data_IF_275878237422
#
_entry.id   IF_275878237422
#
_cell.length_a   1.000
_cell.length_b   1.000
_cell.length_c   1.000
_cell.angle_alpha   90.00
_cell.angle_beta   90.00
_cell.angle_gamma   90.00
#
_symmetry.space_group_name_H-M   'P 1'
#
loop_
_entity.id
_entity.type
_entity.pdbx_description
1 polymer ?
#
# COMPACT_ATOMS: atom_id res chain seq x y z
N UNK A 1 -1.56 -2.54 -12.65
CA UNK A 1 -1.97 -1.50 -11.83
C UNK A 1 -1.79 -2.01 -9.73
N UNK A 2 -1.56 -2.00 -8.81
CA UNK A 2 -1.62 -2.42 -7.51
C UNK A 2 -1.94 -0.97 -6.49
N UNK A 3 -2.34 -1.44 -5.41
CA UNK A 3 -2.47 -0.79 -4.14
C UNK A 3 -1.77 -1.26 -3.04
N UNK A 4 -1.00 -0.29 -2.18
CA UNK A 4 0.20 -1.17 -1.50
C UNK A 4 -0.46 -0.08 -0.09
N UNK A 5 -0.55 -1.39 1.00
CA UNK A 5 -1.15 -0.71 2.56
C UNK A 5 0.69 -0.78 3.43
N UNK A 6 0.53 0.21 4.00
CA UNK A 6 2.26 0.51 5.01
C UNK A 6 2.71 -0.47 5.00
N UNK A 7 2.82 -1.78 5.39
CA UNK A 7 3.66 -2.98 6.27
C UNK A 7 4.79 -2.92 4.60
N UNK A 8 3.58 -3.68 3.53
CA UNK A 8 4.66 -4.03 2.32
C UNK A 8 5.12 -2.94 2.09
N UNK A 9 4.92 -1.68 1.76
CA UNK A 9 5.53 -0.74 1.51
C UNK A 9 6.94 -0.52 2.39
N UNK A 10 6.80 -0.21 3.44
CA UNK A 10 7.65 -0.19 4.54
C UNK A 10 9.22 -1.14 4.18
N UNK A 11 8.54 -2.58 4.49
CA UNK A 11 9.23 -4.14 4.41
C UNK A 11 10.21 -4.00 3.21
N UNK A 12 10.02 -3.14 2.25
CA UNK A 12 10.37 -3.92 0.54
C UNK A 12 11.42 -2.38 0.53
N UNK A 13 10.87 -1.06 1.01
CA UNK A 13 12.02 -0.11 1.52
C UNK A 13 13.58 -0.35 2.29
N UNK A 14 12.89 -1.13 3.32
CA UNK A 14 13.88 -1.51 4.35
C UNK A 14 15.17 -2.06 3.45
N UNK A 15 14.32 -3.26 2.35
CA UNK A 15 15.54 -4.40 2.15
C UNK A 15 15.74 -3.70 0.76
N UNK A 16 15.49 -2.67 0.06
CA UNK A 16 16.26 -1.76 -1.08
C UNK A 16 15.45 -2.60 -2.15
N UNK A 17 14.10 -3.32 -2.32
CA UNK A 17 13.76 -3.68 -3.28
C UNK A 17 12.76 -3.02 -4.11
N UNK A 18 12.45 -1.29 -3.39
CA UNK A 18 11.17 -0.56 -4.05
C UNK A 18 11.78 0.12 -5.67
N UNK A 19 12.99 0.62 -5.87
CA UNK A 19 12.92 0.55 -7.09
C UNK A 19 12.46 -0.56 -8.09
N UNK A 20 12.51 -1.85 -7.85
CA UNK A 20 12.03 -2.97 -8.82
C UNK A 20 10.73 -3.36 -8.72
N UNK A 21 10.20 -2.44 -7.72
CA UNK A 21 8.56 -2.62 -7.63
C UNK A 21 7.69 -1.63 -8.69
N UNK A 22 8.50 -0.67 -8.83
CA UNK A 22 8.59 0.81 -9.22
C UNK A 22 8.82 0.33 -11.21
N UNK A 23 9.36 -1.13 -10.90
CA UNK A 23 9.70 -1.23 -12.76
C UNK A 23 8.73 -2.36 -12.94
N UNK A 24 8.46 -3.22 -12.11
CA UNK A 24 7.70 -4.15 -12.00
C UNK A 24 6.21 -3.86 -12.24
N UNK A 25 5.51 -2.93 -11.74
CA UNK A 25 4.19 -2.22 -12.01
C UNK A 25 3.75 -1.01 -12.72
N UNK A 26 3.45 -1.03 -13.52
CA UNK A 26 2.64 0.26 -14.41
C UNK A 26 2.31 1.40 -13.44
N UNK A 27 1.69 0.78 -12.71
CA UNK A 27 1.07 2.06 -11.78
C UNK A 27 0.84 1.48 -10.38
N UNK A 28 1.49 2.05 -9.23
CA UNK A 28 1.41 2.04 -7.83
C UNK A 28 0.77 3.16 -7.45
N UNK A 29 -0.48 2.36 -6.44
CA UNK A 29 -1.03 3.32 -5.96
C UNK A 29 -0.75 3.67 -3.94
N UNK A 30 -0.97 4.10 -3.35
CA UNK A 30 -1.40 4.17 -1.69
C UNK A 30 -2.51 5.12 -1.43
N UNK A 31 -3.36 4.89 -0.17
CA UNK A 31 -4.38 6.06 -0.27
C UNK A 31 -3.93 6.84 0.84
N UNK A 32 -4.55 7.97 1.28
CA UNK A 32 -3.60 8.61 2.17
C UNK A 32 -3.31 8.35 3.47
N UNK A 33 -3.88 7.75 3.74
CA UNK A 33 -3.90 7.01 5.21
C UNK A 33 -2.73 6.14 5.58
N UNK A 34 -2.28 5.74 4.56
CA UNK A 34 -0.56 4.97 3.88
C UNK A 34 -0.19 6.31 3.71
N UNK A 35 -0.18 6.88 3.24
CA UNK A 35 0.79 8.34 3.20
C UNK A 35 0.96 8.82 3.91
N UNK A 36 0.26 9.42 5.25
CA UNK A 36 -0.02 9.94 6.25
C UNK A 36 1.48 8.63 7.18
N UNK A 37 0.97 7.86 7.05
CA UNK A 37 1.69 6.83 8.32
C UNK A 37 3.01 6.71 8.00
N UNK A 38 3.56 6.67 6.20
CA UNK A 38 4.77 6.49 5.83
C UNK A 38 5.36 7.70 5.88
N UNK A 39 4.66 8.24 5.09
CA UNK A 39 5.55 9.72 4.92
C UNK A 39 5.39 10.92 5.41
N UNK A 40 4.14 11.15 6.38
CA UNK A 40 4.33 12.04 7.37
C UNK A 40 5.03 11.93 8.60
N UNK A 41 4.30 11.07 9.32
CA UNK A 41 4.87 10.35 10.33
C UNK A 41 6.51 9.51 10.26
N UNK A 42 7.00 9.44 9.17
CA UNK A 42 7.95 9.04 9.15
C UNK A 42 8.84 10.09 8.82
N UNK A 43 8.58 11.36 8.44
CA UNK A 43 9.27 12.27 8.73
C UNK A 43 9.77 13.04 9.39
N UNK A 44 8.57 13.07 10.26
CA UNK A 44 8.54 13.52 11.91
C UNK A 44 9.60 12.85 12.47
N UNK A 45 9.52 11.63 12.74
CA UNK A 45 10.66 10.80 13.14
C UNK A 45 11.89 10.78 13.05
N UNK A 46 12.18 11.21 11.48
CA UNK A 46 13.38 11.27 11.06
C UNK A 46 13.93 10.35 10.47
N UNK A 47 12.83 9.11 9.74
CA UNK A 47 13.15 8.21 8.93
C UNK A 47 13.62 8.26 7.69
N UNK A 48 14.87 7.88 7.67
CA UNK A 48 15.41 7.82 6.27
C UNK A 48 14.35 7.11 4.93
N UNK A 49 13.48 6.00 4.93
CA UNK A 49 12.89 5.54 4.24
C UNK A 49 11.72 6.30 3.84
N UNK A 50 11.45 7.11 4.78
CA UNK A 50 10.11 8.34 4.44
C UNK A 50 10.76 8.94 2.96
N UNK A 51 11.83 9.67 3.45
CA UNK A 51 11.67 10.63 2.42
C UNK A 51 12.84 9.79 1.42
N UNK A 52 12.98 8.81 0.92
CA UNK A 52 12.90 7.87 0.04
C UNK A 52 11.65 7.75 -0.82
N UNK A 53 11.12 7.31 0.19
CA UNK A 53 9.79 6.75 -1.05
C UNK A 53 9.37 7.94 -1.16
N UNK A 54 9.51 9.50 -0.41
CA UNK A 54 8.75 10.70 -0.99
C UNK A 54 9.62 10.88 -2.42
N UNK A 55 10.74 10.64 -2.73
CA UNK A 55 11.22 10.63 -4.15
C UNK A 55 10.45 10.24 -5.38
N UNK A 56 10.08 8.91 -4.90
CA UNK A 56 8.95 8.33 -6.23
C UNK A 56 7.90 8.74 -5.81
N UNK A 57 7.35 9.31 -4.72
CA UNK A 57 6.45 9.90 -5.05
C UNK A 57 6.11 11.58 -5.92
N UNK A 58 7.00 11.69 -5.42
CA UNK A 58 7.43 13.36 -6.66
C UNK A 58 7.52 12.90 -8.24
N UNK A 59 7.89 12.19 -8.26
CA UNK A 59 8.85 11.43 -9.82
C UNK A 59 7.36 10.84 -10.43
N UNK A 60 6.13 10.85 -9.49
CA UNK A 60 4.85 10.13 -10.10
C UNK A 60 5.15 8.88 -10.03
N UNK A 61 6.23 7.79 -9.44
CA UNK A 61 5.80 6.41 -9.92
C UNK A 61 5.30 6.17 -8.93
N UNK A 62 4.95 6.57 -7.58
CA UNK A 62 3.55 6.32 -6.54
C UNK A 62 2.85 7.44 -6.16
N UNK A 63 1.40 7.08 -6.63
CA UNK A 63 0.45 8.57 -6.86
C UNK A 63 0.00 7.77 -5.58
N UNK A 64 -0.28 9.07 -4.89
CA UNK A 64 -1.42 9.18 -3.78
C UNK A 64 -2.86 9.43 -4.49
N UNK A 65 -4.42 8.48 -4.02
CA UNK A 65 -5.16 8.57 -4.63
C UNK A 65 -6.29 8.94 -3.08
N UNK A 66 -7.27 9.85 -3.42
CA UNK A 66 -8.12 9.77 -2.01
C UNK A 66 -9.09 8.29 -2.45
N UNK A 67 -9.34 7.97 -1.29
CA UNK A 67 -10.44 6.54 -1.15
C UNK A 67 -11.66 7.73 -1.08
N UNK A 68 -12.78 6.89 -1.75
CA UNK A 68 -14.46 7.13 -1.04
C UNK A 68 -14.67 6.34 -0.52
N UNK A 69 -15.33 6.51 1.03
CA UNK A 69 -15.59 5.76 1.81
C UNK A 69 -17.09 5.28 1.59
N UNK A 70 -17.10 3.93 1.03
CA UNK A 70 -18.33 3.58 0.83
C UNK A 70 -19.06 2.30 1.82
N UNK A 71 -17.65 2.08 2.75
CA UNK A 71 -18.14 0.96 3.45
C UNK A 71 -17.97 1.03 5.23
N UNK A 72 -18.35 1.17 5.73
CA UNK A 72 -18.41 1.29 6.80
C UNK A 72 -18.54 0.44 8.12
N UNK A 73 -18.80 -0.99 7.06
CA UNK A 73 -18.25 -1.95 8.38
C UNK A 73 -17.24 -2.26 8.86
N UNK A 74 -16.24 -1.80 7.87
CA UNK A 74 -14.59 -1.66 7.68
C UNK A 74 -14.24 -1.06 8.91
N UNK A 75 -14.57 0.04 9.53
CA UNK A 75 -14.23 0.74 10.23
C UNK A 75 -14.52 0.13 11.66
N UNK A 76 -13.04 0.14 12.58
CA UNK A 76 -12.73 -0.42 13.75
C UNK A 76 -12.36 -1.83 13.57
N UNK A 77 -12.64 -2.29 12.55
CA UNK A 77 -12.45 -3.88 12.20
C UNK A 77 -10.68 -4.09 11.93
N UNK A 78 -10.23 -2.87 10.88
CA UNK A 78 -8.40 -2.77 10.69
C UNK A 78 -8.67 -1.35 10.92
N UNK A 79 -6.86 -1.66 10.62
CA UNK A 79 -6.63 0.29 10.96
C UNK A 79 -6.91 1.06 9.95
N UNK A 80 -6.98 2.06 9.90
CA UNK A 80 -7.09 3.57 8.47
C UNK A 80 -6.27 3.09 7.64
N UNK A 81 -4.77 2.92 7.41
CA UNK A 81 -4.03 2.39 6.31
C UNK A 81 -4.54 0.94 5.38
N UNK A 82 -5.27 0.08 6.33
CA UNK A 82 -5.66 -1.25 5.83
C UNK A 82 -7.11 -0.92 5.27
N UNK A 83 -7.98 -0.54 5.63
CA UNK A 83 -9.20 0.11 5.66
C UNK A 83 -9.53 1.15 4.37
N UNK A 84 -8.50 1.88 4.24
CA UNK A 84 -8.64 2.65 3.48
C UNK A 84 -7.52 1.76 1.35
N UNK A 85 -6.82 1.17 2.13
CA UNK A 85 -6.33 0.56 0.95
C UNK A 85 -6.97 -0.71 0.26
N UNK A 86 -8.06 -1.45 1.05
CA UNK A 86 -8.77 -2.41 0.91
C UNK A 86 -9.93 -1.60 -0.14
N UNK A 87 -10.22 -0.48 0.28
CA UNK A 87 -11.30 0.47 -0.19
C UNK A 87 -11.04 0.67 -1.37
N UNK A 88 -9.47 1.43 -1.65
CA UNK A 88 -8.71 1.80 -2.81
C UNK A 88 -8.87 0.64 -3.48
N UNK A 89 -8.79 -0.46 -3.49
CA UNK A 89 -8.45 -1.92 -4.67
C UNK A 89 -9.38 -2.27 -4.78
N UNK A 90 -10.78 -2.45 -4.37
CA UNK A 90 -12.06 -1.84 -4.75
C UNK A 90 -12.66 -1.11 -5.14
N UNK A 91 -12.55 -0.29 -5.08
CA UNK A 91 -12.66 1.16 -6.45
C UNK A 91 -12.24 0.92 -7.60
N UNK A 92 -10.88 0.47 -7.74
CA UNK A 92 -10.27 0.23 -9.15
C UNK A 92 -10.30 -0.55 -9.64
N UNK A 93 -10.95 -1.88 -9.27
CA UNK A 93 -10.30 -3.01 -9.50
C UNK A 93 -9.16 -3.37 -9.50
N UNK A 94 -8.71 -2.80 -8.43
CA UNK A 94 -6.71 -3.50 -8.95
C UNK A 94 -6.37 -4.24 -7.76
N UNK A 95 -5.22 -5.04 -7.83
CA UNK A 95 -4.41 -5.89 -6.82
C UNK A 95 -4.43 -4.92 -5.31
N UNK A 96 -4.54 -5.71 -4.39
CA UNK A 96 -3.70 -4.86 -2.88
C UNK A 96 -2.81 -5.76 -2.45
N UNK A 97 -1.67 -5.28 -2.18
CA UNK A 97 -0.70 -5.74 -1.30
C UNK A 97 -0.67 -5.09 -0.19
N UNK A 98 -0.97 -6.40 0.57
CA UNK A 98 -0.97 -6.34 2.19
C UNK A 98 -0.55 -7.38 2.81
N UNK A 99 0.11 -7.43 4.02
CA UNK A 99 0.59 -8.46 5.08
C UNK A 99 -0.53 -8.50 5.89
N UNK A 100 -1.01 -8.04 6.50
CA UNK A 100 -1.95 -8.32 7.72
C UNK A 100 -3.29 -9.12 7.43
N UNK A 101 -2.99 -10.17 8.43
CA UNK A 101 -4.22 -11.54 8.32
C UNK A 101 -5.37 -11.01 7.99
N UNK A 102 -5.75 -10.36 8.57
CA UNK A 102 -7.57 -9.60 8.87
C UNK A 102 -7.68 -9.14 7.56
N UNK A 103 -6.76 -8.19 7.32
CA UNK A 103 -6.88 -7.46 5.82
C UNK A 103 -7.02 -8.50 4.78
N UNK A 104 -6.44 -9.57 4.89
CA UNK A 104 -6.39 -10.17 3.80
C UNK A 104 -7.17 -11.27 3.26
N UNK A 105 -8.22 -11.34 4.93
CA UNK A 105 -9.49 -12.09 4.83
C UNK A 105 -10.60 -11.60 4.23
N UNK A 106 -10.35 -9.98 4.93
CA UNK A 106 -11.55 -9.10 3.97
C UNK A 106 -11.30 -8.90 2.57
N UNK A 107 -10.25 -8.83 2.05
CA UNK A 107 -9.80 -8.56 0.59
C UNK A 107 -10.46 -10.09 -0.28
N UNK A 108 -10.17 -11.21 0.29
CA UNK A 108 -10.90 -12.48 -0.16
C UNK A 108 -12.76 -12.48 -0.08
N UNK A 109 -12.89 -11.91 0.35
CA UNK A 109 -14.35 -11.93 1.26
C UNK A 109 -15.02 -11.03 0.25
N UNK A 110 -14.65 -9.53 -0.23
CA UNK A 110 -14.54 -8.58 -1.32
C UNK A 110 -14.10 -9.12 -2.97
N UNK A 111 -13.83 -10.09 -3.02
CA UNK A 111 -13.12 -10.99 -4.08
C UNK A 111 -11.70 -9.91 -4.50
N UNK A 112 -11.11 -9.38 -4.12
CA UNK A 112 -10.27 -8.25 -4.48
C UNK A 112 -8.63 -9.44 -4.01
N UNK A 113 -8.02 -9.59 -5.56
CA UNK A 113 -7.09 -10.26 -5.25
C UNK A 113 -5.81 -9.36 -4.30
N UNK A 114 -5.08 -10.52 -4.09
CA UNK A 114 -4.14 -9.28 -2.94
C UNK A 114 -2.54 -10.41 -3.20
N UNK A 115 -1.72 -9.83 -2.66
CA UNK A 115 -0.43 -10.48 -2.55
C UNK A 115 0.28 -9.94 -1.11
N UNK A 116 1.10 -10.51 -0.28
CA UNK A 116 2.20 -10.02 0.86
C UNK A 116 3.36 -9.64 -0.14
N UNK A 117 3.85 -9.02 1.27
CA UNK A 117 5.56 -9.02 0.92
C UNK A 117 6.59 -10.20 0.48
N UNK A 118 5.89 -11.36 0.63
CA UNK A 118 6.89 -12.46 0.33
C UNK A 118 6.29 -12.86 -1.12
N UNK A 119 4.73 -12.60 -1.47
CA UNK A 119 4.27 -13.00 -2.68
C UNK A 119 5.06 -12.04 -3.69
N UNK A 120 5.42 -10.54 -3.32
CA UNK A 120 5.77 -9.21 -4.16
C UNK A 120 7.17 -10.23 -4.72
N UNK A 121 8.11 -10.10 -3.25
CA UNK A 121 9.70 -11.07 -3.93
C UNK A 121 9.48 -11.80 -4.30
N UNK A 122 8.89 -13.09 -4.58
CA UNK A 122 8.79 -13.94 -5.34
C UNK A 122 8.47 -13.55 -6.87
N UNK A 123 7.55 -12.15 -7.40
CA UNK A 123 7.90 -12.09 -8.40
C UNK A 123 9.03 -11.15 -8.81
N UNK A 124 10.07 -11.10 -8.12
CA UNK A 124 10.84 -10.33 -8.63
C UNK A 124 12.31 -11.58 -8.89
N UNK A 125 11.69 -12.51 -8.65
CA UNK A 125 13.11 -13.84 -8.30
C UNK A 125 12.14 -14.86 -9.51
#
# INVERSE_FOLDING_TARGET
MVVFDSSPLIHLTQIGKIGFITQLFDEIYIPNAVYKEVIEQGNIKGESDAKFLQQFIEQKKIKCDNVKENNKILFGVVHDGEREAINLAYQKSDVLIVDDKKARMIAEQLGIKFHGTLGILYMLY
#
